data_IF_656327345246
#
_entry.id   IF_656327345246
#
_cell.length_a   1.000
_cell.length_b   1.000
_cell.length_c   1.000
_cell.angle_alpha   90.00
_cell.angle_beta   90.00
_cell.angle_gamma   90.00
#
_symmetry.space_group_name_H-M   'P 1'
#
loop_
_entity.id
_entity.type
_entity.pdbx_description
1 polymer ?
#
# COMPACT_ATOMS: atom_id res chain seq x y z
N UNK A 1 -3.12 19.34 -15.76
CA UNK A 1 -2.80 19.31 -14.42
C UNK A 1 -3.63 19.83 -13.37
N UNK A 2 -3.76 19.29 -12.29
CA UNK A 2 -4.84 19.93 -11.48
C UNK A 2 -4.07 20.51 -10.16
N UNK A 3 -2.73 21.10 -9.93
CA UNK A 3 -1.92 21.92 -9.19
C UNK A 3 -1.17 20.82 -8.11
N UNK A 4 -1.44 19.40 -7.65
CA UNK A 4 -0.92 19.06 -6.87
C UNK A 4 0.86 18.83 -6.84
N UNK A 5 1.28 19.14 -5.76
CA UNK A 5 3.15 18.97 -5.78
C UNK A 5 3.10 17.72 -5.61
N UNK A 6 2.81 16.47 -5.10
CA UNK A 6 2.79 14.94 -4.95
C UNK A 6 1.73 14.37 -5.13
N UNK A 7 2.03 13.37 -6.05
CA UNK A 7 0.94 12.12 -5.46
C UNK A 7 1.50 10.92 -5.06
N UNK A 8 0.28 10.11 -3.94
CA UNK A 8 0.71 9.10 -3.65
C UNK A 8 -0.13 8.14 -4.36
N UNK A 9 0.46 6.52 -4.74
CA UNK A 9 -0.09 5.36 -5.40
C UNK A 9 -0.29 4.43 -4.58
N UNK A 10 -1.33 3.67 -4.76
CA UNK A 10 -1.61 2.75 -4.06
C UNK A 10 -2.51 2.64 -3.11
N UNK A 11 -3.13 2.26 -1.90
CA UNK A 11 -2.20 0.62 -1.87
C UNK A 11 -1.81 -0.43 -2.55
N UNK A 12 -1.07 -1.06 -3.23
CA UNK A 12 -0.56 -2.37 -3.89
C UNK A 12 0.07 -2.88 -3.25
N UNK A 13 -0.62 -4.34 -3.30
CA UNK A 13 0.00 -5.61 -2.79
C UNK A 13 0.84 -6.56 -3.91
N UNK A 14 1.36 -7.44 -3.55
CA UNK A 14 2.25 -8.50 -4.38
C UNK A 14 1.54 -9.05 -5.53
N UNK A 15 0.49 -9.51 -5.86
CA UNK A 15 -0.63 -10.14 -6.35
C UNK A 15 -1.52 -9.06 -6.44
N UNK A 16 -2.57 -9.02 -7.62
CA UNK A 16 -3.62 -8.40 -7.90
C UNK A 16 -4.56 -9.29 -6.71
N UNK A 17 -5.36 -8.01 -6.65
CA UNK A 17 -6.61 -8.55 -5.58
C UNK A 17 -8.03 -7.89 -5.81
N UNK A 18 -9.48 -8.72 -5.91
CA UNK A 18 -10.37 -7.17 -5.76
C UNK A 18 -11.14 -6.93 -5.29
N UNK A 19 -10.23 -6.88 -3.62
CA UNK A 19 -10.96 -6.13 -2.52
C UNK A 19 -12.39 -6.92 -1.89
N UNK A 20 -13.01 -6.49 -0.79
CA UNK A 20 -14.37 -6.80 -0.44
C UNK A 20 -15.38 -7.06 -1.68
N UNK A 21 -16.52 -7.69 -1.43
CA UNK A 21 -17.83 -7.33 -1.85
C UNK A 21 -18.03 -5.76 -1.70
N UNK A 22 -19.08 -5.41 -3.12
CA UNK A 22 -19.80 -4.36 -3.27
C UNK A 22 -21.13 -4.33 -2.57
N UNK A 23 -21.96 -3.47 -2.13
CA UNK A 23 -21.20 -2.07 -2.24
C UNK A 23 -20.29 -1.86 -0.66
N UNK A 24 -19.00 -0.87 -1.39
CA UNK A 24 -17.76 -0.88 -0.39
C UNK A 24 -17.64 0.42 -0.27
N UNK A 25 -17.93 1.59 -0.76
CA UNK A 25 -18.23 3.56 -0.73
C UNK A 25 -19.35 3.69 -0.44
N UNK A 26 -19.60 4.69 0.46
CA UNK A 26 -20.57 5.67 0.78
C UNK A 26 -20.50 6.69 1.13
N UNK A 27 -21.14 7.73 0.64
CA UNK A 27 -21.17 9.04 0.52
C UNK A 27 -22.05 10.23 1.45
N UNK A 28 -21.96 11.18 2.75
CA UNK A 28 -22.50 11.62 3.45
C UNK A 28 -22.40 13.00 3.35
N UNK A 29 -23.14 13.40 1.68
CA UNK A 29 -22.63 15.28 1.44
C UNK A 29 -22.52 15.96 2.63
N UNK A 30 -23.49 15.42 3.30
CA UNK A 30 -24.54 16.69 4.67
C UNK A 30 -23.03 16.81 5.20
N UNK A 31 -22.37 15.85 5.65
CA UNK A 31 -21.24 15.88 6.71
C UNK A 31 -19.54 15.75 6.12
N UNK A 32 -19.69 16.12 4.51
CA UNK A 32 -18.58 16.10 3.63
C UNK A 32 -17.29 14.73 4.24
N UNK A 33 -18.19 13.84 4.19
CA UNK A 33 -17.78 12.77 4.74
C UNK A 33 -18.22 11.21 3.91
N UNK A 34 -16.78 10.31 4.22
CA UNK A 34 -16.94 9.07 3.26
C UNK A 34 -17.15 7.52 4.14
N UNK A 35 -17.13 7.11 3.96
CA UNK A 35 -17.25 5.83 4.05
C UNK A 35 -16.19 4.72 3.21
N UNK A 36 -15.89 3.67 4.06
CA UNK A 36 -15.01 2.57 2.78
C UNK A 36 -14.47 1.40 3.37
N UNK A 37 -14.89 0.38 2.80
CA UNK A 37 -14.25 -0.71 3.65
C UNK A 37 -13.73 -1.67 1.77
N UNK A 38 -13.04 -1.27 1.15
CA UNK A 38 -12.62 -1.56 -0.28
C UNK A 38 -11.60 -3.06 0.05
N UNK A 39 -10.64 -3.20 0.92
CA UNK A 39 -10.00 -5.07 1.21
C UNK A 39 -8.72 -4.15 0.50
N UNK A 40 -8.38 -2.59 -0.26
CA UNK A 40 -7.30 -2.88 -0.69
C UNK A 40 -7.52 -3.65 -2.19
N UNK A 41 -8.41 -3.44 -3.10
CA UNK A 41 -8.49 -3.41 -4.51
C UNK A 41 -7.59 -3.22 -5.41
N UNK A 42 -6.44 -4.28 -6.18
CA UNK A 42 -5.58 -3.31 -6.89
C UNK A 42 -4.92 -4.37 -8.17
N UNK A 43 -4.22 -4.04 -9.08
CA UNK A 43 -3.93 -4.94 -10.44
C UNK A 43 -2.52 -5.62 -9.70
N UNK A 44 -1.94 -5.73 -8.64
CA UNK A 44 -0.36 -6.34 -8.04
C UNK A 44 0.36 -5.45 -8.47
N UNK A 45 1.77 -5.48 -7.66
CA UNK A 45 2.79 -4.32 -7.97
C UNK A 45 3.15 -4.11 -8.94
N UNK A 46 3.73 -5.24 -9.67
CA UNK A 46 3.77 -5.41 -11.38
C UNK A 46 3.24 -4.49 -12.16
N UNK A 47 2.09 -4.04 -12.31
CA UNK A 47 1.10 -3.49 -12.56
C UNK A 47 1.22 -2.04 -12.70
N UNK A 48 1.31 -1.62 -10.95
CA UNK A 48 1.69 -0.38 -10.70
C UNK A 48 3.28 -0.15 -11.26
N UNK A 49 4.15 -1.12 -10.91
CA UNK A 49 5.21 -0.49 -11.33
C UNK A 49 5.10 0.49 -13.06
N UNK A 50 4.68 -0.46 -13.70
CA UNK A 50 4.60 -0.21 -15.25
C UNK A 50 3.69 0.40 -15.67
N UNK A 51 2.75 1.31 -15.15
CA UNK A 51 2.04 2.33 -15.20
C UNK A 51 3.10 3.83 -14.46
N UNK A 52 3.94 3.59 -13.66
CA UNK A 52 4.48 4.12 -13.01
C UNK A 52 5.94 5.19 -14.10
N UNK A 53 6.47 4.04 -14.87
CA UNK A 53 7.84 4.18 -15.78
C UNK A 53 7.23 4.97 -16.95
N UNK A 54 5.42 5.24 -17.17
CA UNK A 54 4.83 5.57 -18.41
C UNK A 54 4.45 6.93 -18.00
N UNK A 55 4.95 7.57 -16.77
CA UNK A 55 3.79 9.11 -16.00
C UNK A 55 4.82 9.83 -16.61
N UNK A 56 3.96 10.83 -17.65
CA UNK A 56 4.38 12.35 -17.60
C UNK A 56 4.38 13.17 -16.23
N UNK A 57 3.76 12.81 -15.07
CA UNK A 57 4.05 14.01 -13.93
C UNK A 57 5.47 14.19 -13.69
N UNK A 58 6.07 15.18 -13.33
CA UNK A 58 7.05 15.66 -13.16
C UNK A 58 7.40 16.00 -11.82
N UNK A 59 6.69 15.47 -10.29
CA UNK A 59 6.30 15.80 -9.40
C UNK A 59 6.62 14.75 -8.83
N UNK A 60 6.83 14.70 -7.24
CA UNK A 60 7.47 13.60 -6.28
C UNK A 60 6.06 12.88 -6.35
N UNK A 61 6.52 11.23 -6.60
CA UNK A 61 5.36 10.22 -6.41
C UNK A 61 5.67 8.89 -5.58
N UNK A 62 4.70 9.14 -4.37
CA UNK A 62 5.01 7.90 -3.11
C UNK A 62 4.15 6.95 -3.75
N UNK A 63 4.90 5.74 -3.15
CA UNK A 63 4.18 4.47 -3.61
C UNK A 63 3.59 3.51 -2.26
N UNK A 64 2.66 3.35 -2.11
CA UNK A 64 2.12 3.05 -0.80
C UNK A 64 2.00 1.75 -1.19
N UNK A 65 2.25 0.54 0.14
CA UNK A 65 2.20 -0.75 -0.43
C UNK A 65 1.93 -1.33 1.11
N UNK A 66 1.38 -2.64 0.85
CA UNK A 66 0.59 -3.39 1.55
C UNK A 66 0.51 -4.56 1.44
N UNK A 67 0.41 -5.51 2.35
CA UNK A 67 0.07 -7.35 2.28
C UNK A 67 -1.25 -7.58 1.47
N UNK A 68 -1.33 -8.61 0.88
CA UNK A 68 -2.49 -9.47 0.21
C UNK A 68 -3.23 -9.86 1.30
N UNK A 69 -4.84 -10.21 0.73
CA UNK A 69 -5.37 -10.36 1.41
C UNK A 69 -5.24 -12.14 2.13
N UNK A 70 -4.84 -12.83 1.30
CA UNK A 70 -4.91 -14.50 1.56
C UNK A 70 -3.27 -14.14 2.19
N UNK A 71 -2.28 -13.53 2.36
CA UNK A 71 -1.08 -13.61 3.30
C UNK A 71 -1.41 -13.81 4.95
N UNK A 72 -0.78 -14.73 5.81
CA UNK A 72 -1.22 -14.52 6.66
C UNK A 72 -0.48 -13.16 7.65
N UNK A 73 -1.02 -13.10 8.53
CA UNK A 73 -0.45 -11.88 9.40
C UNK A 73 1.48 -12.15 10.02
N UNK A 74 1.74 -13.60 10.17
CA UNK A 74 3.30 -13.88 10.52
C UNK A 74 3.96 -13.99 9.30
N UNK A 75 3.23 -14.01 7.57
CA UNK A 75 4.03 -13.82 6.64
C UNK A 75 3.76 -12.29 5.72
N UNK A 76 3.40 -11.17 6.74
CA UNK A 76 3.27 -10.06 6.33
C UNK A 76 4.44 -9.26 5.61
N UNK A 77 5.35 -9.96 6.37
CA UNK A 77 6.35 -9.31 5.94
C UNK A 77 7.45 -9.35 4.74
N UNK A 78 7.23 -10.38 4.43
CA UNK A 78 7.22 -10.92 3.03
C UNK A 78 6.52 -9.91 2.00
N UNK A 79 5.06 -10.11 1.91
CA UNK A 79 4.73 -9.61 1.24
C UNK A 79 5.35 -7.87 1.18
N UNK A 80 5.63 -6.67 2.35
CA UNK A 80 6.04 -5.77 2.29
C UNK A 80 7.51 -5.42 2.07
N UNK A 81 8.43 -6.80 2.13
CA UNK A 81 10.29 -6.88 1.75
C UNK A 81 9.85 -6.92 -0.23
N UNK A 82 8.71 -7.62 -0.40
CA UNK A 82 8.92 -8.09 -2.14
C UNK A 82 8.28 -6.40 -2.74
N UNK A 83 6.90 -5.90 -2.13
CA UNK A 83 6.94 -4.65 -2.88
C UNK A 83 7.63 -3.57 -2.81
N UNK A 84 8.61 -3.66 -1.89
CA UNK A 84 9.55 -2.66 -1.41
C UNK A 84 10.66 -2.92 -2.53
N UNK A 85 10.92 -3.72 -2.90
CA UNK A 85 12.22 -4.58 -3.61
C UNK A 85 11.75 -3.78 -5.02
N UNK A 86 10.38 -4.11 -5.51
CA UNK A 86 9.73 -3.74 -7.07
C UNK A 86 9.59 -2.32 -7.13
N UNK A 87 9.19 -1.51 -6.08
CA UNK A 87 9.34 0.08 -6.12
C UNK A 87 10.06 1.00 -5.64
N UNK A 88 11.09 0.38 -5.19
CA UNK A 88 11.97 0.94 -4.61
C UNK A 88 12.81 2.14 -5.80
N UNK A 89 13.09 1.22 -6.82
CA UNK A 89 13.63 2.03 -7.96
C UNK A 89 12.96 3.28 -8.51
N UNK A 90 11.48 2.80 -8.60
CA UNK A 90 10.58 4.01 -9.45
C UNK A 90 9.84 5.36 -8.54
N UNK A 91 9.83 4.85 -6.72
CA UNK A 91 9.29 5.68 -6.05
C UNK A 91 10.02 6.91 -5.14
N UNK A 92 9.92 8.51 -5.05
CA UNK A 92 10.73 9.32 -4.86
C UNK A 92 10.34 9.07 -3.01
N UNK A 93 8.81 8.46 -2.41
CA UNK A 93 9.14 7.61 -1.42
C UNK A 93 8.47 6.62 -1.27
N UNK A 94 8.41 6.17 -0.33
CA UNK A 94 7.36 4.46 -0.04
C UNK A 94 6.51 4.50 1.48
N UNK A 95 5.51 4.38 1.46
CA UNK A 95 4.56 4.11 2.67
C UNK A 95 4.73 2.65 2.35
N UNK A 96 5.07 2.40 3.96
CA UNK A 96 4.28 1.00 4.74
C UNK A 96 2.89 1.48 5.26
N UNK A 97 1.92 0.74 4.65
CA UNK A 97 0.15 0.53 5.14
C UNK A 97 0.15 -0.18 6.11
N UNK A 98 0.56 -0.34 7.23
CA UNK A 98 -0.04 -1.31 8.48
C UNK A 98 -1.01 -0.51 9.06
N UNK A 99 -2.01 0.45 8.55
CA UNK A 99 -3.00 1.18 9.51
C UNK A 99 -4.48 0.46 8.90
N UNK A 100 -4.57 -0.11 7.84
CA UNK A 100 -5.84 -0.07 6.92
C UNK A 100 -6.81 -1.12 8.18
N UNK A 101 -7.99 -0.59 8.46
CA UNK A 101 -9.15 -1.75 9.58
C UNK A 101 -9.68 -3.06 8.71
N UNK A 102 -9.42 -2.59 7.08
CA UNK A 102 -10.50 -3.46 6.21
C UNK A 102 -9.54 -4.76 5.69
N UNK A 103 -8.47 -4.72 6.15
CA UNK A 103 -7.24 -6.21 6.55
C UNK A 103 -7.44 -7.02 7.40
N UNK A 104 -8.16 -8.23 7.95
CA UNK A 104 -7.99 -8.94 9.06
C UNK A 104 -6.67 -8.99 9.90
N UNK A 105 -6.43 -8.86 10.82
CA UNK A 105 -5.40 -8.71 11.56
C UNK A 105 -4.09 -7.82 11.19
N UNK A 106 -3.73 -6.76 10.15
CA UNK A 106 -3.42 -6.04 9.99
C UNK A 106 -2.88 -5.19 11.18
N UNK A 107 -3.96 -4.23 11.66
CA UNK A 107 -3.11 -3.99 12.66
C UNK A 107 -2.49 -3.99 14.10
N UNK A 108 -2.13 -5.98 14.20
CA UNK A 108 -1.46 -5.89 15.10
C UNK A 108 0.14 -6.02 15.12
N UNK A 109 0.52 -5.29 13.77
CA UNK A 109 1.83 -5.21 13.13
C UNK A 109 2.15 -3.75 13.67
N UNK A 110 1.28 -3.06 14.02
CA UNK A 110 1.63 -1.47 14.72
C UNK A 110 1.87 -1.91 16.00
N UNK A 111 2.26 -3.04 16.62
CA UNK A 111 2.29 -2.59 18.25
C UNK A 111 3.96 -3.68 18.58
N UNK A 112 4.44 -2.92 19.35
CA UNK A 112 5.28 -3.69 20.32
C UNK A 112 6.84 -4.36 19.16
N UNK A 113 7.48 -5.78 19.50
CA UNK A 113 7.84 -6.34 18.67
C UNK A 113 7.76 -6.44 17.56
N UNK A 114 6.51 -7.26 16.80
CA UNK A 114 6.13 -6.94 15.71
C UNK A 114 6.53 -5.58 14.61
N UNK A 115 6.29 -4.66 14.91
CA UNK A 115 6.48 -3.57 14.19
C UNK A 115 7.98 -3.07 14.48
N UNK A 116 8.68 -3.69 15.21
CA UNK A 116 10.11 -3.45 15.16
C UNK A 116 11.00 -4.58 14.49
N UNK A 117 10.23 -5.46 14.33
CA UNK A 117 10.81 -6.72 13.54
C UNK A 117 10.80 -6.43 11.93
N UNK A 118 9.22 -5.62 11.42
CA UNK A 118 9.12 -5.23 10.15
C UNK A 118 9.53 -4.17 10.19
N UNK A 119 10.12 -3.10 10.28
CA UNK A 119 10.64 -1.83 10.39
C UNK A 119 12.07 -2.15 10.18
N UNK A 120 12.91 -2.79 11.01
CA UNK A 120 14.80 -3.67 11.09
C UNK A 120 14.40 -4.30 9.56
N UNK A 121 13.89 -5.21 9.12
CA UNK A 121 13.68 -5.76 7.58
C UNK A 121 13.39 -5.04 6.75
N UNK A 122 12.49 -3.85 6.82
CA UNK A 122 12.57 -3.27 5.51
C UNK A 122 13.57 -1.84 5.23
N UNK A 123 14.47 -1.94 6.82
CA UNK A 123 15.45 -0.74 6.38
C UNK A 123 16.52 -1.57 5.93
N UNK A 124 16.76 -3.12 6.37
CA UNK A 124 17.72 -4.10 5.75
C UNK A 124 17.61 -4.15 4.19
N UNK A 125 16.50 -4.58 3.38
CA UNK A 125 16.24 -4.56 2.69
C UNK A 125 16.84 -3.21 1.73
N UNK A 126 15.97 -1.64 2.36
CA UNK A 126 16.88 -0.65 1.50
C UNK A 126 17.91 -0.52 1.40
N UNK A 127 18.79 -1.02 1.70
CA UNK A 127 19.97 -0.53 1.80
C UNK A 127 21.00 -1.75 0.45
N UNK A 128 20.30 -2.72 0.31
CA UNK A 128 20.84 -3.81 -0.56
C UNK A 128 20.54 -3.35 -1.98
#
# INVERSE_FOLDING_TARGET
ALGFGFVEVGTVTPKPQPGNDKPRLFRIPEKEAIINRMGFNNKGVHHLVEQVKKRKFQGIVGINIGKNLTTSVDDAEKDYLYCLKEVYPHADYVTVNISSPNTPGLRTLQFGETLEALLRALKEEQTC
#
